data_IF_317512380497
#
_entry.id   IF_317512380497
#
_cell.length_a   1.000
_cell.length_b   1.000
_cell.length_c   1.000
_cell.angle_alpha   90.00
_cell.angle_beta   90.00
_cell.angle_gamma   90.00
#
_symmetry.space_group_name_H-M   'P 1'
#
loop_
_entity.id
_entity.type
_entity.pdbx_description
1 polymer ?
#
# COMPACT_ATOMS: atom_id res chain seq x y z
N UNK A 1 -14.90 29.37 3.75
CA UNK A 1 -14.00 30.05 2.64
C UNK A 1 -12.27 29.59 3.66
N UNK A 2 -11.53 28.90 2.75
CA UNK A 2 -10.25 28.16 3.54
C UNK A 2 -8.89 28.25 2.23
N UNK A 3 -7.71 27.44 2.35
CA UNK A 3 -6.72 27.05 1.98
C UNK A 3 -7.04 25.56 2.49
N UNK A 4 -7.04 24.94 1.37
CA UNK A 4 -6.85 23.09 1.69
C UNK A 4 -5.22 22.50 0.82
N UNK A 5 -4.88 21.58 1.37
CA UNK A 5 -3.94 21.52 0.80
C UNK A 5 -3.75 19.83 0.53
N UNK A 6 -3.00 19.15 -0.56
CA UNK A 6 -3.10 18.08 -1.19
C UNK A 6 -1.37 17.85 -1.16
N UNK A 7 -1.03 16.77 -0.87
CA UNK A 7 0.74 16.35 -0.67
C UNK A 7 0.40 14.85 -1.51
N UNK A 8 1.25 14.92 -2.61
CA UNK A 8 1.05 13.70 -3.47
C UNK A 8 2.54 12.99 -2.52
N UNK A 9 2.16 11.68 -2.65
CA UNK A 9 3.53 10.83 -1.71
C UNK A 9 4.24 9.92 -3.21
N UNK A 10 4.90 9.59 -2.81
CA UNK A 10 6.51 8.75 -4.00
C UNK A 10 6.98 7.97 -3.86
N UNK A 11 6.88 6.63 -4.77
CA UNK A 11 7.07 5.25 -4.07
C UNK A 11 8.95 4.69 -4.79
N UNK A 12 9.27 3.90 -4.09
CA UNK A 12 10.57 3.73 -4.03
C UNK A 12 10.79 2.27 -5.34
N UNK A 13 9.79 0.74 -5.43
CA UNK A 13 9.43 0.34 -6.03
C UNK A 13 7.67 0.83 -7.12
N UNK A 14 8.25 1.17 -8.16
CA UNK A 14 7.06 1.27 -8.83
C UNK A 14 6.91 0.15 -10.41
N UNK A 15 5.56 -0.60 -10.08
CA UNK A 15 5.22 -0.97 -11.49
C UNK A 15 5.46 -0.51 -12.19
N UNK A 16 5.77 -1.35 -14.04
CA UNK A 16 5.48 -1.05 -15.37
C UNK A 16 4.26 -0.52 -15.55
N UNK A 17 3.12 -0.65 -15.07
CA UNK A 17 2.05 0.24 -15.62
C UNK A 17 1.33 1.03 -14.60
N UNK A 18 1.87 1.44 -13.68
CA UNK A 18 1.58 2.79 -12.98
C UNK A 18 1.71 4.40 -13.76
N UNK A 19 0.76 4.91 -12.93
CA UNK A 19 0.84 6.74 -13.61
C UNK A 19 2.17 6.95 -13.07
N UNK A 20 2.65 7.65 -14.12
CA UNK A 20 3.77 8.48 -13.74
C UNK A 20 3.96 9.43 -13.45
N UNK A 21 4.97 9.72 -12.78
CA UNK A 21 5.23 10.68 -11.82
C UNK A 21 6.11 11.94 -12.81
N UNK A 22 5.53 13.24 -12.79
CA UNK A 22 6.70 13.93 -13.65
C UNK A 22 7.68 14.48 -12.70
N UNK A 23 9.19 13.96 -13.17
CA UNK A 23 10.15 14.47 -12.67
C UNK A 23 11.10 15.68 -13.57
N UNK A 24 11.87 16.22 -13.17
CA UNK A 24 12.66 17.54 -13.69
C UNK A 24 13.69 16.72 -14.52
N UNK A 25 14.32 16.20 -13.97
CA UNK A 25 14.99 15.69 -14.66
C UNK A 25 16.64 16.42 -14.19
N UNK A 26 17.76 15.61 -15.05
CA UNK A 26 19.63 16.70 -14.92
C UNK A 26 19.70 16.24 -13.45
N UNK A 27 20.70 17.40 -13.21
CA UNK A 27 21.56 17.50 -12.23
C UNK A 27 20.77 18.28 -10.56
N UNK A 28 19.81 18.66 -10.38
CA UNK A 28 19.42 19.12 -9.27
C UNK A 28 18.10 18.24 -9.04
N UNK A 29 18.49 17.71 -7.33
CA UNK A 29 17.92 17.22 -6.40
C UNK A 29 17.79 15.58 -7.52
N UNK A 30 19.41 15.42 -7.91
CA UNK A 30 19.33 14.04 -8.47
C UNK A 30 18.46 13.94 -9.59
N UNK A 31 18.15 14.71 -10.35
CA UNK A 31 17.20 14.21 -11.15
C UNK A 31 15.64 14.30 -10.61
N UNK A 32 15.58 14.04 -9.13
CA UNK A 32 13.88 14.50 -8.68
C UNK A 32 13.58 15.58 -8.34
N UNK A 33 13.88 16.73 -8.83
CA UNK A 33 13.51 17.86 -8.69
C UNK A 33 11.35 17.41 -9.19
N UNK A 34 10.51 18.35 -8.91
CA UNK A 34 9.58 18.74 -9.64
C UNK A 34 8.85 19.89 -9.90
N UNK A 35 9.92 20.82 -9.90
CA UNK A 35 9.70 22.12 -10.63
C UNK A 35 8.52 21.88 -12.17
N UNK A 36 8.79 21.16 -12.60
CA UNK A 36 7.93 20.95 -14.43
C UNK A 36 6.51 20.81 -13.98
N UNK A 37 6.22 19.40 -12.91
CA UNK A 37 4.89 19.30 -12.15
C UNK A 37 4.38 20.67 -11.71
N UNK A 38 4.97 21.12 -10.67
CA UNK A 38 4.23 22.28 -10.09
C UNK A 38 4.18 23.84 -10.55
N UNK A 39 5.03 23.70 -12.33
CA UNK A 39 4.63 25.02 -13.22
C UNK A 39 3.02 24.18 -13.77
N UNK A 40 2.88 23.25 -14.29
CA UNK A 40 1.95 22.48 -14.94
C UNK A 40 0.59 22.83 -14.20
N UNK A 41 0.53 22.81 -12.65
CA UNK A 41 -0.46 22.96 -11.97
C UNK A 41 -0.59 24.57 -11.34
N UNK A 42 0.58 25.24 -11.76
CA UNK A 42 0.17 26.41 -11.47
C UNK A 42 -0.18 27.54 -12.88
N UNK A 43 -0.18 26.88 -14.09
CA UNK A 43 -0.06 27.38 -15.17
C UNK A 43 -1.84 26.84 -15.73
N UNK A 44 -1.69 25.29 -16.69
CA UNK A 44 -2.83 24.52 -17.22
C UNK A 44 -3.59 24.26 -16.30
N UNK A 45 -3.54 23.31 -14.97
CA UNK A 45 -4.65 23.54 -14.17
C UNK A 45 -5.03 24.45 -13.78
N UNK A 46 -4.66 25.25 -12.95
CA UNK A 46 -5.48 26.73 -12.28
C UNK A 46 -6.33 27.21 -13.39
N UNK A 47 -5.86 27.26 -14.50
CA UNK A 47 -6.61 28.25 -15.72
C UNK A 47 -7.78 27.13 -15.84
N UNK A 48 -7.83 25.87 -16.11
CA UNK A 48 -9.18 25.05 -15.86
C UNK A 48 -9.89 24.64 -14.71
N UNK A 49 -9.37 25.08 -13.67
CA UNK A 49 -9.90 24.46 -12.10
C UNK A 49 -10.85 26.14 -11.40
N UNK A 50 -9.85 27.40 -11.65
CA UNK A 50 -10.65 28.78 -11.18
C UNK A 50 -12.03 28.22 -11.54
N UNK A 51 -13.25 28.91 -10.79
CA UNK A 51 -14.43 29.04 -11.05
C UNK A 51 -15.00 27.78 -10.66
N UNK A 52 -14.56 26.42 -11.00
CA UNK A 52 -15.06 25.16 -10.51
C UNK A 52 -15.99 24.94 -9.15
N UNK A 53 -16.55 24.32 -8.79
CA UNK A 53 -17.28 23.99 -7.64
C UNK A 53 -17.06 22.85 -7.08
N UNK A 54 -15.70 22.78 -6.14
CA UNK A 54 -14.65 22.23 -5.17
C UNK A 54 -15.92 20.50 -4.73
N UNK A 55 -17.28 20.69 -4.46
CA UNK A 55 -17.90 19.60 -3.93
C UNK A 55 -18.61 18.72 -5.52
N UNK A 56 -18.30 18.67 -6.36
CA UNK A 56 -17.99 17.89 -7.65
C UNK A 56 -16.50 17.02 -8.38
N UNK A 57 -16.22 16.73 -7.36
CA UNK A 57 -14.92 15.69 -7.52
C UNK A 57 -14.89 14.62 -8.83
N UNK A 58 -16.05 13.84 -9.00
CA UNK A 58 -15.65 13.44 -10.23
C UNK A 58 -15.53 14.32 -11.40
N UNK A 59 -16.23 15.63 -11.64
CA UNK A 59 -15.78 17.07 -12.46
C UNK A 59 -14.93 16.98 -13.00
N UNK A 60 -14.04 17.04 -12.02
CA UNK A 60 -13.16 17.61 -11.50
C UNK A 60 -11.99 16.94 -11.95
N UNK A 61 -12.20 15.69 -11.23
CA UNK A 61 -11.21 14.96 -11.73
C UNK A 61 -11.11 14.34 -13.15
N UNK A 62 -12.47 14.53 -13.54
CA UNK A 62 -12.12 14.30 -15.49
C UNK A 62 -11.50 15.29 -16.15
N UNK A 63 -11.81 16.24 -15.61
CA UNK A 63 -10.65 17.48 -15.87
C UNK A 63 -9.71 17.02 -16.02
N UNK A 64 -9.48 16.49 -14.90
CA UNK A 64 -7.69 17.02 -14.29
C UNK A 64 -7.03 15.48 -15.73
N UNK A 65 -7.77 14.63 -15.81
CA UNK A 65 -7.58 13.40 -16.81
C UNK A 65 -7.47 14.17 -17.98
N UNK A 66 -8.37 14.52 -18.77
CA UNK A 66 -8.46 15.48 -19.83
C UNK A 66 -8.07 16.26 -20.24
N UNK A 67 -6.98 17.25 -19.12
CA UNK A 67 -6.01 18.35 -19.59
C UNK A 67 -4.81 17.49 -19.91
N UNK A 68 -4.32 16.58 -18.97
CA UNK A 68 -3.72 15.25 -18.86
C UNK A 68 -3.82 15.02 -20.28
N UNK A 69 -4.63 14.22 -21.10
CA UNK A 69 -5.23 13.86 -22.03
C UNK A 69 -4.33 11.97 -22.35
N UNK A 70 -3.82 11.72 -21.58
CA UNK A 70 -2.49 10.52 -21.71
C UNK A 70 -3.14 9.33 -20.75
N UNK A 71 -2.94 8.06 -20.96
CA UNK A 71 -3.75 6.80 -20.34
C UNK A 71 -2.34 6.80 -18.96
N UNK A 72 -1.57 6.87 -18.90
CA UNK A 72 -0.47 7.22 -17.99
C UNK A 72 -0.16 8.09 -17.05
N UNK A 73 -1.19 9.00 -17.52
CA UNK A 73 -0.56 10.66 -16.97
C UNK A 73 0.75 11.21 -16.94
N UNK A 74 1.66 10.80 -18.15
CA UNK A 74 3.06 11.59 -17.92
C UNK A 74 3.08 13.23 -18.80
N UNK A 75 1.98 13.35 -19.32
CA UNK A 75 2.16 14.71 -19.88
C UNK A 75 2.32 15.83 -18.41
N UNK A 76 1.21 16.06 -17.58
CA UNK A 76 0.92 16.48 -16.42
C UNK A 76 1.73 16.13 -15.28
N UNK A 77 1.71 14.35 -15.75
CA UNK A 77 2.23 13.95 -14.35
C UNK A 77 1.12 13.48 -13.13
N UNK A 78 1.18 12.46 -12.92
CA UNK A 78 0.08 10.92 -11.80
C UNK A 78 0.24 12.08 -10.22
N UNK A 79 1.85 13.19 -10.34
CA UNK A 79 1.69 13.65 -9.05
C UNK A 79 1.29 15.08 -8.95
N UNK A 80 1.20 15.58 -10.04
CA UNK A 80 0.36 17.31 -10.13
C UNK A 80 -0.98 16.51 -9.82
N UNK A 81 -1.58 15.59 -10.65
CA UNK A 81 -3.44 15.32 -10.53
C UNK A 81 -3.49 15.09 -9.51
N UNK A 82 -2.92 14.29 -8.83
CA UNK A 82 -3.49 13.10 -6.91
C UNK A 82 -3.16 14.88 -6.10
N UNK A 83 -2.13 15.58 -6.50
CA UNK A 83 -2.50 16.48 -5.04
C UNK A 83 -3.60 17.68 -5.51
N UNK A 84 -4.01 17.55 -6.49
CA UNK A 84 -4.73 18.82 -7.14
C UNK A 84 -5.96 18.20 -6.64
N UNK A 85 -6.31 16.66 -6.24
CA UNK A 85 -7.37 16.04 -6.38
C UNK A 85 -7.45 15.64 -5.00
N UNK A 86 -6.92 15.52 -4.42
CA UNK A 86 -6.75 15.44 -2.77
C UNK A 86 -7.09 17.10 -2.50
N UNK A 87 -6.40 18.04 -2.73
CA UNK A 87 -6.59 19.59 -1.75
C UNK A 87 -8.12 19.51 -2.35
N UNK A 88 -8.98 19.24 -3.67
CA UNK A 88 -10.11 19.69 -3.80
C UNK A 88 -10.94 18.51 -3.09
N UNK A 89 -10.84 17.62 -3.16
CA UNK A 89 -11.81 16.84 -2.05
C UNK A 89 -11.78 16.91 -0.28
N UNK A 90 -10.78 17.74 0.31
CA UNK A 90 -10.68 18.60 1.22
C UNK A 90 -11.18 19.93 1.27
N UNK A 91 -11.22 20.50 0.39
CA UNK A 91 -12.45 21.59 0.13
C UNK A 91 -13.71 21.49 -0.26
N UNK A 92 -14.12 20.73 -0.20
CA UNK A 92 -15.59 19.89 -0.98
C UNK A 92 -15.48 19.53 0.25
N UNK A 93 -15.24 18.78 1.45
CA UNK A 93 -15.41 18.19 2.40
C UNK A 93 -15.67 19.38 3.30
N UNK A 94 -14.78 20.46 3.50
CA UNK A 94 -14.96 21.85 4.47
C UNK A 94 -16.18 22.75 3.52
N UNK A 95 -16.71 22.59 2.30
CA UNK A 95 -18.01 23.24 1.54
C UNK A 95 -19.80 22.61 2.25
N UNK A 96 -19.18 21.37 2.50
CA UNK A 96 -20.34 20.85 3.09
C UNK A 96 -19.94 20.64 4.45
N UNK A 97 -19.30 21.16 5.43
CA UNK A 97 -19.60 21.01 6.59
C UNK A 97 -19.36 19.65 6.89
N UNK A 98 -18.40 18.81 6.85
CA UNK A 98 -18.35 17.51 6.61
C UNK A 98 -16.68 17.12 7.60
N UNK A 99 -16.54 16.22 8.36
CA UNK A 99 -15.50 15.43 8.43
C UNK A 99 -15.06 14.98 7.00
N UNK A 100 -13.33 14.57 6.64
CA UNK A 100 -13.31 14.53 5.39
C UNK A 100 -13.27 12.79 5.08
N UNK A 101 -13.57 12.09 5.98
CA UNK A 101 -13.62 11.08 6.10
C UNK A 101 -15.63 10.15 5.87
N UNK A 102 -16.14 11.33 6.08
CA UNK A 102 -17.58 11.35 5.97
C UNK A 102 -18.03 11.83 4.84
N UNK A 103 -17.50 13.02 4.57
CA UNK A 103 -17.12 13.40 2.76
C UNK A 103 -17.25 12.16 1.92
N UNK A 104 -15.73 11.31 2.10
CA UNK A 104 -15.57 10.14 1.08
C UNK A 104 -16.22 9.05 1.44
N UNK A 105 -16.62 8.74 2.01
CA UNK A 105 -17.93 8.01 2.22
C UNK A 105 -19.31 8.07 1.63
N UNK A 106 -19.12 9.40 1.61
CA UNK A 106 -20.70 9.76 0.44
C UNK A 106 -20.15 9.89 -0.73
N UNK A 107 -19.09 9.93 -1.10
CA UNK A 107 -18.47 10.30 -2.62
C UNK A 107 -18.28 8.17 -3.02
N UNK A 108 -17.26 7.73 -2.38
CA UNK A 108 -17.40 5.96 -2.19
C UNK A 108 -18.75 5.50 -2.22
N UNK A 109 -19.97 5.68 -1.63
CA UNK A 109 -21.15 4.97 -1.78
C UNK A 109 -21.78 5.41 -2.86
N UNK A 110 -21.63 6.63 -3.45
CA UNK A 110 -22.41 6.82 -4.90
C UNK A 110 -21.85 6.33 -5.61
N UNK A 111 -20.37 6.06 -6.10
CA UNK A 111 -19.48 5.63 -6.55
C UNK A 111 -19.48 3.81 -6.85
N UNK A 112 -19.95 3.19 -5.53
CA UNK A 112 -20.18 1.81 -5.57
C UNK A 112 -21.30 1.75 -5.75
N UNK A 113 -22.37 2.25 -5.55
CA UNK A 113 -24.09 2.44 -6.10
C UNK A 113 -25.02 1.85 -4.52
N UNK A 114 -24.55 1.96 -3.14
CA UNK A 114 -24.92 1.45 -2.32
C UNK A 114 -24.40 2.08 -1.04
N UNK A 115 -25.12 2.86 0.18
CA UNK A 115 -24.38 2.82 1.47
C UNK A 115 -23.37 2.25 2.13
N UNK A 116 -21.79 2.30 2.31
CA UNK A 116 -21.13 1.70 2.95
C UNK A 116 -20.93 2.14 4.20
N UNK A 117 -20.77 1.08 5.28
CA UNK A 117 -20.56 1.40 6.68
C UNK A 117 -19.26 1.76 6.92
N UNK A 118 -19.12 3.00 7.76
CA UNK A 118 -17.61 3.36 7.96
C UNK A 118 -16.74 2.11 8.39
N UNK A 119 -15.91 1.66 8.51
CA UNK A 119 -14.89 1.20 9.82
C UNK A 119 -13.44 1.86 9.41
N UNK A 120 -12.91 1.79 11.03
CA UNK A 120 -11.84 1.98 11.30
C UNK A 120 -11.02 0.41 10.57
N UNK A 121 -10.23 0.60 10.18
CA UNK A 121 -9.56 -0.44 9.36
C UNK A 121 -8.32 -1.21 10.18
N UNK A 122 -8.09 -2.08 10.64
CA UNK A 122 -7.24 -3.33 10.91
C UNK A 122 -6.19 -3.08 10.36
N UNK A 123 -4.82 -2.56 11.39
CA UNK A 123 -3.44 -2.18 11.09
C UNK A 123 -2.52 -3.01 10.85
N UNK A 124 -1.87 -2.79 9.69
CA UNK A 124 -1.09 -3.58 9.42
C UNK A 124 0.85 -2.89 9.56
N UNK A 125 1.43 -3.35 10.63
CA UNK A 125 2.73 -2.82 10.91
C UNK A 125 4.13 -3.33 9.96
N UNK A 126 4.36 -2.17 9.19
CA UNK A 126 5.69 -3.13 8.56
C UNK A 126 6.67 -2.68 9.77
N UNK A 127 7.40 -3.81 9.99
CA UNK A 127 8.69 -3.78 11.20
C UNK A 127 10.00 -4.59 11.09
N UNK A 128 10.13 -5.11 9.83
CA UNK A 128 11.13 -5.36 9.32
C UNK A 128 11.50 -5.14 8.01
N UNK A 129 12.36 -4.96 7.53
CA UNK A 129 12.82 -4.90 5.95
C UNK A 129 13.36 -5.58 5.11
N UNK A 130 13.35 -5.93 3.87
CA UNK A 130 14.14 -6.27 3.08
C UNK A 130 14.16 -5.96 1.79
N UNK A 131 14.72 -6.75 0.26
CA UNK A 131 14.41 -5.88 -0.46
C UNK A 131 14.80 -4.64 -1.15
N UNK A 132 14.38 -3.77 -1.98
CA UNK A 132 14.97 -2.50 -2.13
C UNK A 132 14.84 -1.79 -0.96
N UNK A 133 14.30 -1.51 0.17
CA UNK A 133 13.91 -1.15 1.40
C UNK A 133 15.01 -1.01 1.91
N UNK A 134 15.80 -2.02 2.10
CA UNK A 134 17.06 -2.12 2.85
C UNK A 134 18.37 -2.84 2.64
N UNK A 135 19.30 -2.36 2.55
CA UNK A 135 20.67 -3.28 1.85
C UNK A 135 20.76 -4.10 2.82
N UNK A 136 20.11 -5.26 2.98
CA UNK A 136 20.72 -6.30 3.50
C UNK A 136 20.29 -7.51 2.22
N UNK A 137 20.34 -8.66 2.54
CA UNK A 137 20.68 -9.67 1.59
C UNK A 137 18.98 -10.31 1.60
N UNK A 138 17.91 -9.92 1.91
CA UNK A 138 17.07 -10.30 2.07
C UNK A 138 16.06 -9.70 0.95
N UNK A 139 15.75 -10.96 0.08
CA UNK A 139 15.04 -10.63 -1.02
C UNK A 139 13.48 -9.94 -0.93
N UNK A 140 12.64 -10.65 0.60
CA UNK A 140 11.34 -10.21 0.90
C UNK A 140 11.31 -8.57 1.13
N UNK A 141 10.57 -8.06 0.82
CA UNK A 141 10.41 -6.60 0.85
C UNK A 141 10.14 -6.03 2.14
N UNK A 142 8.47 -6.26 3.03
CA UNK A 142 8.04 -6.33 4.27
C UNK A 142 7.75 -7.35 4.70
N UNK A 143 8.09 -7.28 6.22
CA UNK A 143 7.52 -8.00 7.17
C UNK A 143 6.39 -7.46 8.02
N UNK A 144 5.40 -7.55 8.19
CA UNK A 144 4.18 -6.99 8.85
C UNK A 144 3.81 -8.22 10.34
N UNK A 145 3.68 -6.84 11.33
CA UNK A 145 2.80 -7.50 12.34
C UNK A 145 1.23 -7.11 12.24
N UNK A 146 0.15 -8.12 12.19
CA UNK A 146 -1.27 -7.70 12.25
C UNK A 146 -1.81 -7.74 13.85
N UNK A 147 -1.70 -6.77 14.68
CA UNK A 147 -2.86 -7.07 15.97
C UNK A 147 -4.07 -7.25 15.74
N UNK A 148 -5.05 -7.94 16.51
CA UNK A 148 -6.13 -8.22 16.31
C UNK A 148 -6.76 -7.61 17.23
N UNK A 149 -8.08 -6.67 17.41
CA UNK A 149 -8.54 -5.85 18.41
C UNK A 149 -9.61 -5.56 17.65
N UNK A 150 -10.80 -4.82 18.27
CA UNK A 150 -11.97 -4.01 17.30
C UNK A 150 -11.30 -2.59 17.62
N UNK A 151 -10.54 -2.27 18.72
CA UNK A 151 -10.23 -0.76 19.00
C UNK A 151 -8.54 -0.76 18.28
N UNK A 152 -8.42 0.31 17.24
CA UNK A 152 -7.06 0.42 17.05
C UNK A 152 -6.19 1.08 17.94
N UNK A 153 -6.78 1.86 18.69
CA UNK A 153 -5.87 2.24 19.77
C UNK A 153 -5.18 1.23 20.59
N UNK A 154 -5.38 -0.01 20.82
CA UNK A 154 -4.87 -1.07 21.38
C UNK A 154 -4.08 -1.95 20.58
N UNK A 155 -4.70 -2.23 19.00
CA UNK A 155 -3.76 -2.42 17.84
C UNK A 155 -2.14 -1.48 18.01
N UNK A 156 -2.33 -0.55 17.66
CA UNK A 156 -1.45 0.64 17.72
C UNK A 156 -0.52 0.34 19.15
N UNK A 157 -0.80 0.20 19.99
CA UNK A 157 -0.26 0.04 20.99
C UNK A 157 1.20 -1.54 21.38
N UNK A 158 -0.42 -2.37 21.04
CA UNK A 158 0.65 -3.45 20.66
C UNK A 158 1.62 -3.42 19.36
N UNK A 159 1.47 -3.02 18.50
CA UNK A 159 2.39 -2.81 17.34
C UNK A 159 3.38 -1.79 17.76
N UNK A 160 3.23 -1.28 18.63
CA UNK A 160 4.47 -0.17 19.40
C UNK A 160 5.09 -0.68 20.42
N UNK A 161 4.78 -1.50 21.48
CA UNK A 161 5.68 -2.84 22.45
C UNK A 161 6.33 -3.88 21.56
N UNK A 162 5.70 -4.28 20.43
CA UNK A 162 6.22 -5.49 19.70
C UNK A 162 7.64 -5.03 18.77
N UNK A 163 7.31 -3.76 18.29
CA UNK A 163 8.42 -2.78 17.58
C UNK A 163 10.02 -2.76 18.88
N UNK A 164 9.27 -1.88 19.71
CA UNK A 164 10.72 -1.74 20.69
C UNK A 164 11.38 -3.15 21.21
N UNK A 165 10.31 -4.09 21.32
CA UNK A 165 10.70 -5.72 21.55
C UNK A 165 11.98 -5.66 20.46
N UNK A 166 11.63 -6.01 19.38
CA UNK A 166 12.23 -6.55 18.42
C UNK A 166 13.29 -5.40 18.03
N UNK A 167 13.39 -4.54 18.46
CA UNK A 167 14.27 -3.41 18.20
C UNK A 167 15.96 -4.45 19.58
N UNK A 168 15.04 -4.29 20.91
CA UNK A 168 16.29 -4.84 21.95
C UNK A 168 16.58 -6.03 21.70
N UNK A 169 15.87 -7.12 21.03
CA UNK A 169 16.15 -8.35 19.72
C UNK A 169 17.33 -8.09 18.95
N UNK A 170 16.93 -7.28 18.48
CA UNK A 170 18.15 -6.84 17.23
C UNK A 170 19.56 -6.27 17.69
N UNK A 171 19.73 -5.23 18.60
CA UNK A 171 20.54 -4.75 19.14
C UNK A 171 21.49 -5.95 20.11
N UNK A 172 20.77 -6.63 20.73
CA UNK A 172 21.33 -7.98 21.37
C UNK A 172 21.76 -8.92 20.56
N UNK A 173 21.38 -8.92 19.56
CA UNK A 173 21.97 -9.95 18.52
C UNK A 173 23.08 -9.65 17.48
N UNK A 174 22.82 -8.00 16.77
CA UNK A 174 23.94 -7.70 16.04
C UNK A 174 24.42 -6.45 16.19
N UNK A 175 24.27 -6.19 17.55
CA UNK A 175 25.23 -4.56 18.12
C UNK A 175 24.24 -2.90 17.56
N UNK A 176 24.52 -2.26 17.91
CA UNK A 176 23.24 -1.12 17.73
C UNK A 176 23.96 -0.66 17.00
N UNK A 177 24.83 -0.38 16.16
CA UNK A 177 25.87 0.00 14.55
C UNK A 177 25.57 -0.61 13.67
N UNK A 178 25.00 -1.93 13.99
CA UNK A 178 24.14 -2.94 12.47
C UNK A 178 22.62 -2.12 12.50
N UNK A 179 22.14 -2.07 13.47
CA UNK A 179 20.42 -1.51 13.20
C UNK A 179 20.35 -0.22 12.98
N UNK A 180 19.89 0.05 11.41
CA UNK A 180 18.70 1.00 10.54
C UNK A 180 17.83 0.43 10.74
N UNK A 181 16.89 1.64 10.65
CA UNK A 181 15.34 1.32 9.87
C UNK A 181 15.49 2.28 8.42
N UNK A 182 14.47 0.93 7.79
CA UNK A 182 14.91 1.20 5.99
C UNK A 182 13.43 2.62 5.95
N UNK A 183 13.31 3.04 4.82
CA UNK A 183 12.32 4.19 4.27
C UNK A 183 10.85 4.27 5.03
N UNK A 184 9.85 3.02 5.63
CA UNK A 184 9.09 2.94 6.15
C UNK A 184 9.22 2.41 7.77
N UNK A 185 10.44 2.83 8.38
CA UNK A 185 10.81 2.79 9.73
C UNK A 185 10.68 1.12 10.17
N UNK A 186 10.67 0.54 9.57
CA UNK A 186 10.74 -0.78 9.69
C UNK A 186 12.72 -1.19 9.80
N UNK A 187 12.91 -2.40 10.54
CA UNK A 187 14.40 -2.84 11.09
C UNK A 187 15.06 -3.42 9.72
N UNK A 188 16.00 -3.18 9.30
CA UNK A 188 17.21 -3.77 8.11
C UNK A 188 18.44 -4.86 9.16
N UNK A 189 17.84 -5.71 9.38
CA UNK A 189 18.95 -6.13 10.03
C UNK A 189 19.74 -7.43 8.52
N UNK A 190 20.93 -7.82 9.21
CA UNK A 190 22.27 -8.20 8.24
C UNK A 190 21.69 -10.11 7.95
N UNK A 191 20.13 -10.16 7.79
CA UNK A 191 19.55 -11.41 7.56
C UNK A 191 19.43 -11.34 6.01
N UNK A 192 19.08 -13.11 5.33
CA UNK A 192 18.97 -12.77 4.22
C UNK A 192 17.84 -14.31 3.86
N UNK A 193 17.20 -15.17 5.25
CA UNK A 193 16.32 -15.61 5.02
C UNK A 193 14.61 -15.39 5.28
N UNK A 194 13.51 -15.58 4.98
CA UNK A 194 12.67 -14.64 5.44
C UNK A 194 12.27 -15.80 6.74
N UNK A 195 12.82 -17.01 7.14
CA UNK A 195 12.37 -18.13 8.14
C UNK A 195 13.29 -17.10 9.24
N UNK A 196 14.52 -16.42 9.32
CA UNK A 196 15.31 -15.01 10.44
C UNK A 196 14.00 -13.98 10.17
N UNK A 197 13.70 -13.29 9.16
CA UNK A 197 12.79 -12.46 9.68
C UNK A 197 11.43 -12.59 10.54
N UNK A 198 10.89 -14.17 10.60
CA UNK A 198 9.54 -14.45 10.98
C UNK A 198 9.77 -14.80 12.22
N UNK A 199 11.28 -15.38 12.44
CA UNK A 199 11.37 -16.32 13.69
C UNK A 199 11.81 -14.94 14.67
N UNK A 200 12.40 -13.90 14.44
CA UNK A 200 13.02 -12.21 15.13
C UNK A 200 11.36 -11.55 15.26
N UNK A 201 10.47 -11.53 14.54
CA UNK A 201 9.40 -10.95 14.87
C UNK A 201 8.73 -12.27 15.77
N UNK A 202 8.16 -13.28 15.76
CA UNK A 202 7.94 -14.04 16.55
C UNK A 202 8.37 -14.18 18.05
N UNK A 203 9.62 -14.29 18.29
CA UNK A 203 10.15 -13.87 19.31
C UNK A 203 9.97 -12.40 19.82
N UNK A 204 9.84 -11.47 19.41
CA UNK A 204 9.58 -9.83 19.77
C UNK A 204 7.49 -10.38 20.17
N UNK A 205 7.07 -10.56 19.52
CA UNK A 205 5.70 -10.66 19.97
C UNK A 205 5.46 -11.82 21.00
N UNK A 206 6.11 -12.78 21.27
CA UNK A 206 6.03 -13.54 22.17
C UNK A 206 6.39 -12.65 23.53
N UNK A 207 7.79 -12.30 23.45
CA UNK A 207 7.75 -11.09 24.82
C UNK A 207 6.99 -9.96 25.01
N UNK A 208 6.23 -9.52 24.19
CA UNK A 208 5.13 -8.91 24.21
C UNK A 208 4.30 -9.22 25.16
N UNK A 209 4.09 -10.65 24.99
CA UNK A 209 3.02 -11.45 25.43
C UNK A 209 1.61 -11.69 24.12
N UNK A 210 1.70 -11.71 23.34
CA UNK A 210 0.57 -10.94 22.26
C UNK A 210 0.61 -12.16 21.34
N UNK A 211 1.33 -13.73 21.72
CA UNK A 211 1.40 -14.16 20.66
C UNK A 211 -0.29 -14.94 19.84
N UNK A 212 -1.07 -15.03 20.88
CA UNK A 212 -2.54 -15.50 20.37
C UNK A 212 -3.71 -14.28 19.67
N UNK A 213 -3.36 -12.71 19.60
CA UNK A 213 -3.35 -11.76 19.21
C UNK A 213 -2.91 -10.91 18.45
N UNK A 214 -1.84 -11.72 17.60
CA UNK A 214 -1.44 -11.42 16.17
C UNK A 214 -1.24 -11.90 15.49
N UNK A 215 -1.16 -11.85 14.06
CA UNK A 215 -0.73 -12.70 12.65
C UNK A 215 0.28 -11.69 11.90
N UNK A 216 0.84 -12.37 11.03
CA UNK A 216 2.00 -12.14 9.87
C UNK A 216 1.21 -11.19 8.81
N UNK A 217 1.94 -10.64 8.45
CA UNK A 217 1.84 -10.29 6.70
C UNK A 217 3.32 -10.23 6.19
N UNK A 218 3.34 -10.39 4.98
CA UNK A 218 4.63 -9.84 4.02
C UNK A 218 4.03 -9.77 2.81
N UNK A 219 4.77 -8.45 2.20
CA UNK A 219 4.86 -7.84 0.91
C UNK A 219 6.39 -8.77 0.76
N UNK A 220 6.20 -9.66 -0.58
CA UNK A 220 7.38 -10.00 -1.40
C UNK A 220 8.18 -9.02 -2.40
N UNK A 221 7.56 -8.10 -3.14
CA UNK A 221 7.74 -7.41 -4.20
C UNK A 221 8.43 -8.25 -5.13
N UNK A 222 7.86 -9.63 -5.46
CA UNK A 222 8.43 -10.44 -6.42
C UNK A 222 9.33 -10.04 -7.69
N UNK A 223 8.51 -8.84 -8.29
CA UNK A 223 8.96 -8.46 -9.58
C UNK A 223 10.54 -7.86 -9.47
N UNK A 224 11.04 -6.95 -7.70
CA UNK A 224 12.22 -6.81 -7.64
C UNK A 224 13.74 -7.90 -7.86
N UNK A 225 13.28 -9.66 -7.51
CA UNK A 225 14.25 -10.28 -7.66
C UNK A 225 13.49 -11.25 -8.76
N UNK A 226 12.98 -11.48 -10.25
CA UNK A 226 12.45 -11.78 -11.30
C UNK A 226 13.49 -11.69 -12.20
N UNK A 227 14.02 -12.47 -12.79
CA UNK A 227 14.85 -12.70 -13.99
C UNK A 227 14.56 -13.36 -15.09
N UNK A 228 14.34 -12.68 -15.96
CA UNK A 228 14.14 -13.31 -17.46
C UNK A 228 14.57 -13.45 -18.41
N UNK A 229 15.50 -14.16 -18.87
CA UNK A 229 16.64 -14.72 -19.99
C UNK A 229 16.14 -13.99 -20.94
N UNK A 230 16.79 -13.19 -21.80
CA UNK A 230 16.37 -12.85 -22.90
C UNK A 230 16.08 -13.71 -23.98
N UNK A 231 15.16 -13.58 -25.05
CA UNK A 231 15.31 -14.37 -26.25
C UNK A 231 14.38 -16.27 -26.15
N UNK A 232 14.14 -16.26 -24.63
CA UNK A 232 13.16 -17.33 -24.12
C UNK A 232 11.43 -16.90 -23.59
N UNK A 233 10.35 -17.93 -23.87
CA UNK A 233 9.28 -17.78 -23.81
C UNK A 233 8.95 -16.97 -22.06
N UNK A 234 8.01 -16.46 -21.90
CA UNK A 234 7.68 -16.21 -20.24
C UNK A 234 7.59 -17.26 -19.18
N UNK A 235 7.49 -18.82 -19.65
CA UNK A 235 7.81 -19.62 -18.75
C UNK A 235 9.45 -20.25 -18.32
N UNK A 236 10.37 -19.39 -18.62
CA UNK A 236 11.56 -19.48 -18.31
C UNK A 236 12.36 -18.59 -17.30
N UNK A 237 11.75 -17.69 -16.66
CA UNK A 237 12.06 -16.52 -15.75
C UNK A 237 12.24 -17.50 -14.21
N UNK A 238 13.15 -16.91 -13.88
CA UNK A 238 13.94 -17.45 -12.35
C UNK A 238 13.76 -16.42 -11.27
N UNK A 239 13.30 -16.65 -9.93
CA UNK A 239 13.43 -15.95 -8.92
C UNK A 239 14.48 -15.42 -8.05
N UNK A 240 15.27 -15.28 -7.85
CA UNK A 240 16.87 -14.92 -6.64
C UNK A 240 16.79 -14.26 -6.08
N UNK A 241 16.51 -14.98 -4.61
CA UNK A 241 16.30 -14.66 -3.43
C UNK A 241 17.56 -15.30 -2.68
N UNK A 242 17.25 -15.53 -1.93
CA UNK A 242 18.78 -16.51 -0.57
C UNK A 242 18.47 -17.84 -1.76
N UNK A 243 18.04 -18.35 -2.41
CA UNK A 243 18.31 -19.38 -3.49
C UNK A 243 17.49 -19.11 -4.91
N UNK A 244 17.70 -19.91 -5.92
CA UNK A 244 16.68 -19.44 -6.90
C UNK A 244 15.45 -20.49 -7.10
N UNK A 245 14.65 -19.95 -7.11
CA UNK A 245 12.81 -20.71 -7.40
C UNK A 245 12.59 -20.53 -8.98
N UNK A 246 12.05 -21.88 -9.42
CA UNK A 246 11.09 -21.40 -10.30
C UNK A 246 9.79 -21.60 -10.05
N UNK A 247 8.38 -20.44 -10.48
CA UNK A 247 6.92 -20.08 -9.96
C UNK A 247 6.82 -21.41 -9.14
N UNK A 248 6.47 -22.42 -9.56
CA UNK A 248 6.30 -23.68 -8.75
C UNK A 248 6.86 -24.07 -7.48
N UNK A 249 8.39 -23.84 -7.22
CA UNK A 249 8.96 -24.36 -6.34
C UNK A 249 8.57 -22.92 -4.91
N UNK A 250 8.55 -21.81 -5.86
CA UNK A 250 8.05 -20.62 -4.99
C UNK A 250 6.77 -20.72 -4.39
N UNK A 251 5.90 -21.20 -5.25
CA UNK A 251 4.18 -21.49 -4.31
C UNK A 251 4.23 -22.39 -3.25
N UNK A 252 5.06 -23.54 -3.15
CA UNK A 252 5.29 -24.67 -2.58
C UNK A 252 6.17 -23.68 -1.39
N UNK A 253 7.05 -23.27 -1.47
CA UNK A 253 7.89 -22.14 -0.33
C UNK A 253 7.23 -21.59 0.49
N UNK A 254 5.85 -20.62 -0.18
CA UNK A 254 5.08 -19.82 0.67
C UNK A 254 4.21 -20.68 1.34
N UNK A 255 3.67 -21.33 0.60
CA UNK A 255 2.88 -22.92 1.18
C UNK A 255 3.47 -23.08 2.78
N UNK A 256 4.66 -23.59 2.58
CA UNK A 256 5.74 -23.94 3.57
C UNK A 256 5.60 -22.72 4.65
N UNK A 257 5.88 -21.68 4.29
CA UNK A 257 5.81 -20.67 5.56
C UNK A 257 4.56 -20.21 5.98
N UNK A 258 3.51 -20.30 5.13
CA UNK A 258 2.13 -20.01 5.82
C UNK A 258 1.58 -21.51 6.88
N UNK A 259 2.08 -22.91 6.88
CA UNK A 259 2.32 -23.37 7.30
C UNK A 259 2.84 -23.77 9.06
N UNK A 260 4.05 -22.85 8.83
CA UNK A 260 5.21 -22.97 10.07
C UNK A 260 4.78 -21.46 10.91
N UNK A 261 4.72 -20.80 10.02
CA UNK A 261 4.14 -19.24 10.64
C UNK A 261 2.75 -18.78 10.81
N UNK A 262 2.25 -17.68 11.65
CA UNK A 262 0.70 -17.46 11.65
C UNK A 262 0.36 -16.20 10.57
N UNK A 263 1.38 -16.69 9.34
CA UNK A 263 0.67 -15.61 8.09
C UNK A 263 -0.61 -15.61 7.47
N UNK A 264 -1.35 -14.16 7.33
CA UNK A 264 -2.54 -14.04 7.21
C UNK A 264 -2.48 -13.42 5.86
N UNK A 265 -1.41 -12.67 5.24
CA UNK A 265 -1.83 -12.29 4.08
C UNK A 265 -0.40 -12.07 3.37
N UNK A 266 -0.28 -12.42 1.90
CA UNK A 266 1.01 -12.13 1.16
C UNK A 266 0.86 -11.07 0.18
N UNK A 267 1.55 -10.24 0.07
CA UNK A 267 1.64 -9.29 -0.76
C UNK A 267 2.13 -9.48 -2.26
N UNK A 268 2.45 -9.33 -3.31
CA UNK A 268 3.08 -9.20 -4.87
C UNK A 268 4.01 -10.59 -4.59
N UNK A 269 3.40 -11.78 -4.71
CA UNK A 269 4.35 -13.20 -4.40
C UNK A 269 4.88 -13.45 -5.46
N UNK A 270 4.59 -12.80 -6.90
CA UNK A 270 4.87 -13.18 -8.08
C UNK A 270 5.45 -11.76 -8.78
N UNK A 271 5.79 -12.05 -10.45
CA UNK A 271 6.21 -10.51 -10.80
C UNK A 271 4.60 -9.94 -11.24
N UNK A 272 4.81 -9.09 -12.05
CA UNK A 272 3.87 -8.38 -12.22
C UNK A 272 2.51 -8.64 -13.58
N UNK A 273 3.06 -9.65 -13.99
CA UNK A 273 1.97 -10.03 -15.15
C UNK A 273 2.22 -11.46 -14.91
N UNK A 274 1.99 -12.03 -13.79
CA UNK A 274 2.40 -13.40 -13.60
C UNK A 274 0.95 -14.31 -13.15
N UNK A 275 -0.29 -13.83 -13.71
CA UNK A 275 -1.55 -13.46 -12.91
C UNK A 275 -2.22 -15.56 -12.94
N UNK A 276 -1.60 -16.03 -13.79
CA UNK A 276 -1.78 -17.58 -13.90
C UNK A 276 -1.32 -18.18 -12.39
N UNK A 277 0.00 -17.47 -11.93
CA UNK A 277 1.27 -18.14 -11.07
C UNK A 277 0.53 -17.42 -9.52
N UNK A 278 -0.14 -16.17 -9.39
CA UNK A 278 -0.75 -15.70 -8.30
C UNK A 278 -2.28 -16.54 -8.57
N UNK A 279 -3.00 -16.89 -9.59
CA UNK A 279 -4.47 -17.78 -9.49
C UNK A 279 -3.81 -18.64 -8.79
N UNK A 280 -3.10 -19.73 -9.43
CA UNK A 280 -2.69 -21.23 -8.53
C UNK A 280 -2.47 -20.81 -7.10
N UNK A 281 -1.36 -20.09 -6.56
CA UNK A 281 -0.94 -19.90 -5.32
C UNK A 281 -2.20 -19.60 -4.24
N UNK A 282 -3.59 -18.23 -4.62
CA UNK A 282 -4.67 -18.41 -4.33
C UNK A 282 -5.36 -19.40 -3.89
N UNK A 283 -5.67 -20.45 -5.25
CA UNK A 283 -6.02 -21.73 -4.68
C UNK A 283 -5.39 -22.52 -3.63
N UNK A 284 -4.27 -22.73 -4.10
CA UNK A 284 -3.46 -23.54 -3.00
C UNK A 284 -4.19 -22.86 -1.18
N UNK A 285 -3.72 -21.62 -1.33
CA UNK A 285 -4.48 -20.98 -0.31
C UNK A 285 -5.53 -20.77 0.97
N UNK A 286 -6.53 -20.91 -0.64
CA UNK A 286 -7.99 -20.98 -0.11
C UNK A 286 -8.43 -22.40 -0.18
N UNK A 287 -7.68 -23.55 -0.29
CA UNK A 287 -7.71 -24.72 -0.29
C UNK A 287 -8.69 -25.35 1.14
N UNK A 288 -10.20 -25.64 0.99
CA UNK A 288 -10.93 -26.08 2.15
C UNK A 288 -10.23 -26.60 3.12
N UNK A 289 -9.62 -27.57 2.60
CA UNK A 289 -8.10 -28.42 4.26
C UNK A 289 -7.64 -27.85 4.29
N UNK A 290 -7.16 -26.46 4.49
CA UNK A 290 -6.30 -25.53 5.01
C UNK A 290 -7.08 -25.00 6.20
N UNK A 291 -6.50 -24.99 7.06
CA UNK A 291 -7.04 -24.46 8.51
C UNK A 291 -7.26 -22.73 8.65
N UNK A 292 -5.83 -22.23 8.18
CA UNK A 292 -5.58 -20.67 7.99
C UNK A 292 -5.80 -20.60 6.01
N UNK A 293 -6.26 -19.88 6.33
CA UNK A 293 -6.75 -19.14 4.76
C UNK A 293 -6.13 -17.98 4.72
N UNK A 294 -4.84 -17.89 3.52
CA UNK A 294 -4.14 -17.06 3.45
C UNK A 294 -4.70 -15.66 2.61
N UNK A 295 -4.77 -14.51 2.78
CA UNK A 295 -5.17 -12.96 1.63
C UNK A 295 -4.00 -13.19 0.68
N UNK A 296 -4.38 -13.29 -0.48
CA UNK A 296 -3.45 -12.12 -1.79
C UNK A 296 -3.72 -11.35 -1.97
N UNK A 297 -2.52 -10.56 -2.04
CA UNK A 297 -3.08 -8.99 -2.11
C UNK A 297 -2.36 -8.85 -3.37
N UNK A 298 -2.68 -8.16 -4.43
CA UNK A 298 -2.35 -7.34 -5.57
C UNK A 298 -2.11 -6.27 -5.69
N UNK A 299 -0.56 -5.49 -5.44
CA UNK A 299 0.08 -4.29 -5.38
C UNK A 299 0.43 -4.13 -6.69
N UNK A 300 1.91 -4.34 -7.54
CA UNK A 300 2.01 -4.40 -8.90
C UNK A 300 1.30 -4.92 -9.85
N UNK A 301 0.60 -6.35 -9.22
CA UNK A 301 -0.17 -7.02 -9.89
C UNK A 301 -1.10 -5.75 -11.42
N UNK A 302 -1.68 -4.77 -9.91
CA UNK A 302 -2.59 -4.15 -10.12
C UNK A 302 -2.30 -2.82 -10.39
N UNK A 303 -2.03 -2.36 -10.16
CA UNK A 303 -1.64 -0.81 -10.00
C UNK A 303 -3.01 0.22 -9.66
N UNK A 304 -3.79 -0.52 -8.98
CA UNK A 304 -4.91 0.62 -8.67
C UNK A 304 -5.43 0.58 -9.99
N UNK A 305 -5.11 -0.02 -10.97
CA UNK A 305 -5.79 0.28 -12.68
C UNK A 305 -7.49 -0.25 -12.28
N UNK A 306 -8.38 0.23 -12.66
CA UNK A 306 -9.52 -0.72 -12.81
C UNK A 306 -9.62 -1.39 -13.92
N UNK A 307 -8.82 -1.37 -14.57
CA UNK A 307 -8.80 -2.49 -16.51
C UNK A 307 -7.90 -3.43 -15.81
N UNK A 308 -6.49 -3.24 -15.16
CA UNK A 308 -5.60 -4.64 -14.53
C UNK A 308 -6.43 -5.04 -13.04
N UNK A 309 -7.03 -4.45 -12.43
CA UNK A 309 -8.11 -4.92 -11.69
C UNK A 309 -9.34 -6.00 -12.39
N UNK A 310 -10.22 -5.04 -12.70
CA UNK A 310 -11.03 -6.51 -13.69
C UNK A 310 -10.32 -7.67 -14.34
N UNK A 311 -9.08 -7.10 -15.01
CA UNK A 311 -8.35 -8.93 -15.68
C UNK A 311 -7.64 -9.36 -14.27
N UNK A 312 -7.79 -9.18 -13.05
CA UNK A 312 -6.87 -10.16 -12.13
C UNK A 312 -8.62 -10.91 -11.33
N UNK A 313 -9.40 -9.89 -11.59
CA UNK A 313 -10.36 -10.39 -11.01
C UNK A 313 -10.97 -11.70 -11.65
N UNK A 314 -11.13 -11.69 -12.87
CA UNK A 314 -11.02 -12.54 -14.26
C UNK A 314 -10.15 -13.89 -14.15
N UNK A 315 -9.34 -13.26 -13.81
CA UNK A 315 -8.15 -14.51 -13.35
C UNK A 315 -7.97 -14.89 -12.21
N UNK A 316 -9.04 -14.42 -11.32
CA UNK A 316 -8.94 -14.94 -10.19
C UNK A 316 -7.64 -15.06 -9.33
N UNK A 317 -6.46 -13.96 -9.74
CA UNK A 317 -5.52 -13.89 -9.36
C UNK A 317 -5.06 -13.39 -7.77
N UNK A 318 -5.93 -12.90 -7.42
CA UNK A 318 -5.97 -12.20 -5.85
C UNK A 318 -7.10 -12.08 -5.78
N UNK A 319 -7.31 -11.73 -3.92
CA UNK A 319 -8.72 -11.47 -3.18
C UNK A 319 -8.80 -10.08 -2.60
N UNK A 320 -7.68 -9.25 -2.95
CA UNK A 320 -7.38 -8.16 -1.98
C UNK A 320 -6.68 -7.17 -2.94
N UNK A 321 -7.46 -5.91 -3.07
CA UNK A 321 -6.31 -5.21 -3.79
C UNK A 321 -6.03 -4.42 -2.67
N UNK A 322 -4.59 -3.96 -3.07
CA UNK A 322 -3.79 -2.49 -2.33
C UNK A 322 -4.06 -1.66 -3.29
N UNK A 323 -4.69 -0.66 -2.46
CA UNK A 323 -5.04 0.48 -2.77
C UNK A 323 -4.06 1.73 -2.80
N UNK A 324 -3.40 2.37 -3.35
CA UNK A 324 -2.37 3.50 -3.82
C UNK A 324 -3.11 4.20 -4.61
N UNK A 325 -3.44 5.55 -4.04
CA UNK A 325 -4.06 6.90 -4.82
C UNK A 325 -2.77 7.30 -5.94
N UNK A 326 -1.55 7.57 -5.54
CA UNK A 326 -1.10 7.77 -6.79
C UNK A 326 -0.27 7.22 -7.59
N UNK A 327 -0.38 5.81 -7.29
CA UNK A 327 -0.56 4.85 -8.93
C UNK A 327 -1.76 5.46 -9.71
N UNK A 328 -2.84 5.29 -9.42
CA UNK A 328 -3.61 5.81 -10.02
C UNK A 328 -3.70 7.25 -10.82
N UNK A 329 -3.27 8.07 -10.06
CA UNK A 329 -3.36 9.50 -10.30
C UNK A 329 -4.74 10.82 -9.52
N UNK A 330 -5.93 10.07 -9.81
CA UNK A 330 -6.73 11.05 -9.10
C UNK A 330 -7.64 10.21 -7.74
N UNK A 331 -8.07 10.91 -6.88
CA UNK A 331 -9.55 10.33 -6.24
C UNK A 331 -10.66 9.64 -6.33
N UNK A 332 -10.74 10.29 -7.38
CA UNK A 332 -12.06 9.78 -8.23
C UNK A 332 -11.81 7.90 -9.11
N UNK A 333 -10.67 7.95 -9.71
CA UNK A 333 -10.03 6.52 -10.25
C UNK A 333 -9.56 5.62 -9.08
N UNK A 334 -9.45 6.22 -8.13
CA UNK A 334 -8.67 5.16 -6.83
C UNK A 334 -10.12 4.95 -6.17
N UNK A 335 -11.32 5.60 -6.13
CA UNK A 335 -12.95 5.58 -5.41
C UNK A 335 -13.42 4.32 -6.45
N UNK A 336 -13.29 4.25 -7.88
CA UNK A 336 -13.30 3.25 -8.60
C UNK A 336 -12.88 1.84 -8.66
N UNK A 337 -11.77 1.95 -8.51
CA UNK A 337 -11.00 1.20 -8.53
C UNK A 337 -11.18 -0.13 -7.25
N UNK A 338 -11.43 0.31 -6.16
CA UNK A 338 -11.92 0.19 -4.87
C UNK A 338 -13.05 -0.55 -5.36
N UNK A 339 -14.04 0.26 -5.40
CA UNK A 339 -15.45 -0.15 -5.78
C UNK A 339 -15.52 -1.33 -6.15
N UNK A 340 -15.19 -1.35 -7.69
CA UNK A 340 -14.54 -2.78 -8.90
C UNK A 340 -14.31 -4.24 -7.53
N UNK A 341 -13.29 -3.84 -6.91
CA UNK A 341 -12.61 -5.17 -6.43
C UNK A 341 -13.63 -5.42 -5.14
N UNK A 342 -14.43 -4.33 -4.68
CA UNK A 342 -15.51 -4.34 -3.39
C UNK A 342 -16.77 -5.34 -4.11
N UNK A 343 -17.10 -5.14 -5.47
CA UNK A 343 -18.15 -5.69 -5.46
C UNK A 343 -17.72 -7.41 -6.27
N UNK A 344 -16.57 -7.73 -6.44
CA UNK A 344 -16.27 -8.62 -6.68
C UNK A 344 -15.68 -10.06 -5.74
N UNK A 345 -16.10 -8.83 -4.12
CA UNK A 345 -16.02 -9.83 -3.06
C UNK A 345 -14.47 -9.59 -2.28
N UNK A 346 -13.20 -8.81 -2.90
CA UNK A 346 -12.25 -8.72 -2.09
C UNK A 346 -12.45 -7.68 -1.43
N UNK A 347 -11.35 -8.06 -0.30
CA UNK A 347 -10.87 -7.25 0.66
C UNK A 347 -10.29 -5.55 -0.03
N UNK A 348 -9.90 -4.80 0.89
CA UNK A 348 -9.16 -3.57 0.21
C UNK A 348 -7.77 -2.98 1.30
N UNK A 349 -6.69 -3.19 1.33
CA UNK A 349 -5.98 -2.15 2.27
C UNK A 349 -5.50 -1.29 1.64
N UNK A 350 -5.95 -0.35 2.13
CA UNK A 350 -5.49 1.40 1.72
C UNK A 350 -3.94 1.22 2.24
N UNK A 351 -3.03 1.92 1.06
CA UNK A 351 -1.67 2.23 1.61
C UNK A 351 -1.27 3.26 1.41
N UNK A 352 0.07 3.27 2.31
CA UNK A 352 0.92 4.35 1.82
C UNK A 352 1.93 4.32 0.78
N UNK A 353 2.93 4.94 0.44
CA UNK A 353 4.09 4.78 -0.16
C UNK A 353 5.14 5.38 0.41
N UNK A 354 6.39 4.23 0.31
CA UNK A 354 7.93 4.07 1.13
C UNK A 354 8.28 6.05 0.67
N UNK A 355 8.13 6.94 -0.18
CA UNK A 355 8.70 8.17 0.07
C UNK A 355 7.28 9.00 0.42
N UNK A 356 6.88 9.28 1.65
CA UNK A 356 5.53 9.74 2.14
C UNK A 356 5.88 11.33 2.84
N UNK A 357 4.94 11.53 2.89
CA UNK A 357 5.06 12.98 3.63
C UNK A 357 4.04 13.21 4.82
N UNK A 358 3.69 14.44 5.89
CA UNK A 358 2.79 14.55 7.04
C UNK A 358 1.30 14.42 6.56
N UNK A 359 0.87 14.28 5.25
CA UNK A 359 -0.50 14.32 4.73
C UNK A 359 -0.87 13.20 5.07
N UNK A 360 -2.14 13.51 5.84
CA UNK A 360 -2.93 12.32 6.81
C UNK A 360 -4.39 11.78 5.82
N UNK A 361 -4.37 12.06 4.39
CA UNK A 361 -5.32 11.17 3.45
C UNK A 361 -5.64 10.14 3.35
N UNK A 362 -5.04 9.40 3.64
CA UNK A 362 -5.29 7.84 3.47
C UNK A 362 -5.83 7.57 4.44
N UNK A 363 -5.46 7.69 6.03
CA UNK A 363 -6.33 7.58 6.79
C UNK A 363 -7.83 7.71 6.87
N UNK A 364 -8.07 9.14 6.14
CA UNK A 364 -9.54 9.40 6.10
C UNK A 364 -9.74 8.38 4.81
N UNK A 365 -9.30 8.21 4.10
CA UNK A 365 -9.96 7.11 2.90
C UNK A 365 -10.10 5.95 3.13
N UNK A 366 -9.22 5.22 3.93
CA UNK A 366 -9.76 4.09 4.89
C UNK A 366 -10.64 3.85 5.42
N UNK A 367 -10.82 5.09 6.17
CA UNK A 367 -12.76 4.79 6.89
C UNK A 367 -13.49 5.02 6.43
N UNK A 368 -13.41 6.27 5.22
CA UNK A 368 -14.55 6.97 4.26
C UNK A 368 -15.25 5.66 3.85
N UNK A 369 -14.21 4.23 2.49
CA UNK A 369 -14.51 3.33 1.87
C UNK A 369 -14.57 2.12 2.53
N UNK A 370 -14.37 2.34 4.21
CA UNK A 370 -14.63 1.04 5.00
C UNK A 370 -13.53 -0.22 4.22
N UNK A 371 -12.47 0.42 4.20
CA UNK A 371 -11.62 -0.80 3.33
C UNK A 371 -11.34 -1.78 4.79
N UNK A 372 -11.35 -1.78 5.43
CA UNK A 372 -11.18 -2.80 6.68
C UNK A 372 -9.61 -3.11 6.79
N UNK A 373 -9.16 -2.59 6.47
CA UNK A 373 -7.59 -3.08 6.52
C UNK A 373 -6.35 -1.73 6.00
N UNK A 374 -5.38 -1.14 6.45
CA UNK A 374 -4.59 0.00 5.67
C UNK A 374 -3.10 -0.67 6.43
N UNK A 375 -2.21 -0.30 5.51
CA UNK A 375 -1.12 -0.31 6.22
C UNK A 375 -0.02 0.98 5.39
N UNK A 376 0.50 1.44 6.74
CA UNK A 376 1.23 3.11 6.71
C UNK A 376 2.70 2.89 6.93
N UNK A 377 3.40 1.79 7.27
CA UNK A 377 4.84 1.41 7.82
C UNK A 377 4.51 0.86 8.96
N UNK A 378 5.96 1.21 9.78
CA UNK A 378 6.06 1.00 11.36
C UNK A 378 5.80 2.10 12.39
N UNK A 379 4.89 2.02 13.44
CA UNK A 379 5.17 2.95 14.04
C UNK A 379 6.31 3.32 14.76
N UNK A 380 7.04 3.89 13.64
CA UNK A 380 8.27 4.48 13.74
C UNK A 380 8.13 5.60 12.32
N UNK A 381 9.06 6.79 12.75
CA UNK A 381 8.86 8.00 12.07
C UNK A 381 7.19 8.60 10.98
N UNK A 382 7.59 10.18 11.59
CA UNK A 382 6.31 10.91 11.33
C UNK A 382 5.58 10.57 10.33
N UNK A 383 5.64 10.73 9.00
CA UNK A 383 5.18 10.41 7.88
C UNK A 383 4.24 9.35 7.75
N UNK A 384 4.58 8.12 9.00
CA UNK A 384 3.76 6.75 9.07
C UNK A 384 2.78 7.24 10.07
N UNK A 385 3.34 7.74 11.78
CA UNK A 385 2.50 7.79 12.34
C UNK A 385 1.66 8.87 12.78
N UNK A 386 1.87 10.05 11.67
CA UNK A 386 0.65 10.59 11.22
C UNK A 386 -0.94 9.65 10.87
N UNK A 387 -0.87 9.56 9.76
CA UNK A 387 -1.69 8.47 9.76
C UNK A 387 -2.53 7.52 10.89
N UNK A 388 -1.65 6.74 11.46
CA UNK A 388 -2.29 5.91 12.66
C UNK A 388 -2.66 7.14 13.78
N UNK A 389 -1.84 8.17 13.83
CA UNK A 389 -2.29 9.24 15.03
C UNK A 389 -3.81 10.21 14.07
N UNK A 390 -4.13 9.96 13.41
CA UNK A 390 -5.15 10.67 12.33
C UNK A 390 -6.45 9.66 12.68
N UNK A 391 -6.09 8.23 12.38
CA UNK A 391 -7.04 7.10 12.86
C UNK A 391 -7.75 6.99 14.50
N UNK A 392 -6.44 7.23 15.63
CA UNK A 392 -7.21 7.26 16.55
C UNK A 392 -7.85 8.46 16.93
N UNK A 393 -7.57 10.02 16.22
CA UNK A 393 -8.98 10.86 16.18
C UNK A 393 -10.20 10.60 15.74
N UNK A 394 -10.18 9.66 14.46
CA UNK A 394 -11.68 9.01 14.20
C UNK A 394 -11.82 8.42 14.79
N UNK A 395 -11.16 7.53 15.83
CA UNK A 395 -11.95 6.31 16.30
C UNK A 395 -12.14 7.16 17.81
N UNK A 396 -11.83 8.10 17.96
CA UNK A 396 -12.45 8.90 18.89
C UNK A 396 -13.68 10.13 18.29
N UNK A 397 -13.92 10.25 17.33
CA UNK A 397 -15.10 10.98 16.65
C UNK A 397 -15.85 10.07 16.59
N UNK A 398 -15.69 8.52 16.17
CA UNK A 398 -16.87 7.37 16.15
C UNK A 398 -17.00 6.70 17.44
N UNK A 399 -16.49 7.07 18.44
CA UNK A 399 -17.04 6.27 19.88
C UNK A 399 -18.21 7.07 20.09
#
# INVERSE_FOLDING_TARGET
QGVFRGISPSGASTGKHEAVELRDGGVRYFGKGVRKAVRLVNTKIKKKLVGKSCVRQEEIDKLLQEIDGTQDKHKIGANALVACSMAVVKAGAAARNQELYLYLNSLYSKAFGEKVALKIPQGFFNILNGGVHAANKLAFQEFMIVPFNSKFSIQLRMASEIYHNLHKLLIKKYSSVAIGVGDEGGFAPPISRPEEALNLIAKAVNLAGYEKKVKFAMDVAASEFYFQRKGRSMDSGEYRAHKVFKSISLKKYYKQLCDKYPICSIEDPFEENAFSDFSELLMLLQDRKRKNKVQIVGDDLTVTNPERVQAAITEKSANCLLLKVNQIGTVTEALEAAALAQKAGWKIMVSHRSGETEDTFIADLAVGIGSGQMKSGAPCRSERVAKYNRLLRIEEELI
#
